data_IF_165424013031
#
_entry.id   IF_165424013031
#
_cell.length_a   1.000
_cell.length_b   1.000
_cell.length_c   1.000
_cell.angle_alpha   90.00
_cell.angle_beta   90.00
_cell.angle_gamma   90.00
#
_symmetry.space_group_name_H-M   'P 1'
#
loop_
_entity.id
_entity.type
_entity.pdbx_description
1 polymer ?
#
# COMPACT_ATOMS: atom_id res chain seq x y z
N UNK A 1 -9.84 -14.06 44.11
CA UNK A 1 -10.15 -12.87 43.55
C UNK A 1 -9.23 -13.22 41.63
N UNK A 2 -10.20 -13.35 41.10
CA UNK A 2 -9.55 -14.10 39.38
C UNK A 2 -8.68 -12.76 38.81
N UNK A 3 -7.99 -12.86 38.58
CA UNK A 3 -6.80 -11.19 37.96
C UNK A 3 -7.57 -11.33 36.34
N UNK A 4 -8.14 -10.33 35.99
CA UNK A 4 -8.41 -10.15 34.64
C UNK A 4 -7.44 -9.34 33.56
N UNK A 5 -7.27 -10.27 32.95
CA UNK A 5 -6.46 -10.26 31.50
C UNK A 5 -7.21 -9.76 31.13
N UNK A 6 -6.87 -8.05 31.14
CA UNK A 6 -7.31 -7.01 29.87
C UNK A 6 -6.65 -6.87 28.83
N UNK A 7 -6.29 -7.60 27.70
CA UNK A 7 -5.67 -7.55 26.59
C UNK A 7 -6.14 -6.70 26.03
N UNK A 8 -5.65 -5.45 26.06
CA UNK A 8 -5.73 -3.90 25.43
C UNK A 8 -6.02 -4.32 23.64
N UNK A 9 -7.32 -4.53 23.68
CA UNK A 9 -7.70 -4.31 22.47
C UNK A 9 -7.13 -3.66 21.45
N UNK A 10 -6.04 -3.56 20.65
CA UNK A 10 -5.59 -2.29 19.98
C UNK A 10 -6.99 -1.90 18.80
N UNK A 11 -7.49 -0.94 19.19
CA UNK A 11 -8.52 0.29 18.16
C UNK A 11 -8.11 -0.30 16.77
N UNK A 12 -8.93 -1.40 16.12
CA UNK A 12 -8.65 -1.20 14.60
C UNK A 12 -8.75 -0.29 13.88
N UNK A 13 -7.86 0.16 13.21
CA UNK A 13 -8.13 1.77 12.59
C UNK A 13 -6.55 3.00 13.38
N UNK A 14 -6.11 2.64 13.84
CA UNK A 14 -5.27 3.23 14.27
C UNK A 14 -4.13 3.53 13.82
N UNK A 15 -4.14 4.78 13.03
CA UNK A 15 -3.16 5.30 11.94
C UNK A 15 -2.07 6.10 13.02
N UNK A 16 -0.83 5.83 13.26
CA UNK A 16 0.26 6.02 13.72
C UNK A 16 1.36 7.13 13.68
N UNK A 17 0.96 7.46 11.94
CA UNK A 17 1.72 8.30 11.43
C UNK A 17 1.40 9.49 11.55
N UNK A 18 2.42 11.13 11.00
CA UNK A 18 2.25 12.31 11.08
C UNK A 18 0.86 12.85 9.99
N UNK A 19 -0.13 13.11 10.83
CA UNK A 19 -1.20 13.69 10.19
C UNK A 19 -1.52 15.06 9.62
N UNK A 20 -0.55 15.97 11.00
CA UNK A 20 -0.56 17.60 9.82
C UNK A 20 1.17 17.22 9.70
N UNK A 21 1.75 18.69 8.68
CA UNK A 21 3.31 19.33 8.35
C UNK A 21 3.10 20.07 8.35
N UNK A 22 3.75 21.18 7.25
CA UNK A 22 3.72 22.54 7.67
C UNK A 22 2.39 23.20 7.15
N UNK A 23 2.29 24.82 7.08
CA UNK A 23 0.81 25.29 7.27
C UNK A 23 0.66 25.36 5.62
N UNK A 24 -0.80 24.92 5.16
CA UNK A 24 -1.12 24.83 3.47
C UNK A 24 -0.94 26.22 2.72
N UNK A 25 -0.13 25.82 1.21
CA UNK A 25 -0.38 27.14 0.44
C UNK A 25 -2.07 27.66 -0.20
N UNK A 26 -2.71 28.87 0.04
CA UNK A 26 -3.86 29.13 -0.18
C UNK A 26 -4.46 28.29 -1.48
N UNK A 27 -3.81 27.77 -2.31
CA UNK A 27 -4.41 27.20 -3.39
C UNK A 27 -4.49 25.72 -2.98
N UNK A 28 -3.55 24.99 -1.91
CA UNK A 28 -3.79 23.80 -1.41
C UNK A 28 -5.28 23.88 -0.55
N UNK A 29 -5.19 24.72 0.10
CA UNK A 29 -6.38 24.81 1.27
C UNK A 29 -7.79 24.70 0.14
N UNK A 30 -7.33 25.45 -0.70
CA UNK A 30 -8.84 25.65 -1.82
C UNK A 30 -9.31 24.36 -2.37
N UNK A 31 -8.31 23.24 -2.73
CA UNK A 31 -9.13 22.13 -3.21
C UNK A 31 -8.96 21.06 -2.58
N UNK A 32 -8.70 21.16 -0.77
CA UNK A 32 -8.88 20.36 -0.09
C UNK A 32 -10.65 20.45 -0.02
N UNK A 33 -11.16 21.82 -0.07
CA UNK A 33 -12.04 22.44 0.35
C UNK A 33 -13.15 21.84 -1.07
N UNK A 34 -12.80 22.12 -1.87
CA UNK A 34 -13.44 22.26 -3.34
C UNK A 34 -13.55 20.89 -4.21
N UNK A 35 -11.99 20.40 -4.15
CA UNK A 35 -11.63 19.22 -4.93
C UNK A 35 -11.82 18.08 -4.33
N UNK A 36 -11.55 18.17 -2.93
CA UNK A 36 -11.63 16.25 -2.38
C UNK A 36 -12.69 15.99 -2.18
N UNK A 37 -13.49 16.74 -2.03
CA UNK A 37 -15.05 16.31 -1.53
C UNK A 37 -15.64 15.82 -2.98
N UNK A 38 -15.07 15.66 -4.52
CA UNK A 38 -15.56 15.25 -5.42
C UNK A 38 -14.90 14.03 -6.14
N UNK A 39 -13.44 13.47 -5.06
CA UNK A 39 -12.93 13.13 -5.53
C UNK A 39 -12.67 11.23 -4.52
N UNK A 40 -13.52 12.12 -3.04
CA UNK A 40 -13.01 11.50 -1.17
C UNK A 40 -14.01 10.29 -2.20
N UNK A 41 -14.00 8.89 -1.75
CA UNK A 41 -14.57 7.59 -1.38
C UNK A 41 -15.61 7.95 -0.12
N UNK A 42 -16.78 7.58 -0.40
CA UNK A 42 -17.66 7.66 0.95
C UNK A 42 -18.08 6.35 1.41
N UNK A 43 -17.21 6.08 2.63
CA UNK A 43 -16.78 4.64 3.55
C UNK A 43 -18.01 4.29 4.16
N UNK A 44 -19.22 5.79 4.31
CA UNK A 44 -19.96 5.58 5.03
C UNK A 44 -21.49 5.15 4.48
N UNK A 45 -20.92 4.87 3.18
CA UNK A 45 -22.09 4.11 2.39
C UNK A 45 -21.54 2.82 2.04
N UNK A 46 -22.30 1.71 1.52
CA UNK A 46 -21.50 0.69 1.22
C UNK A 46 -20.49 0.67 -0.35
N UNK A 47 -19.77 -0.03 -0.31
CA UNK A 47 -18.86 -0.19 -1.73
C UNK A 47 -19.78 -0.71 -2.45
N UNK A 48 -19.66 0.15 -3.78
CA UNK A 48 -20.14 -0.73 -5.28
C UNK A 48 -19.72 -2.42 -5.55
N UNK A 49 -20.50 -3.32 -5.98
CA UNK A 49 -19.72 -4.61 -5.92
C UNK A 49 -18.88 -4.82 -7.35
N UNK A 50 -18.94 -3.55 -8.13
CA UNK A 50 -17.99 -3.26 -9.41
C UNK A 50 -17.29 -1.61 -9.39
N UNK A 51 -16.47 -1.49 -8.68
CA UNK A 51 -15.31 -0.38 -8.68
C UNK A 51 -14.72 0.61 -9.12
N UNK A 52 -15.26 -0.66 -10.76
CA UNK A 52 -14.86 0.71 -11.63
C UNK A 52 -15.95 1.28 -11.73
N UNK A 53 -17.04 1.64 -11.40
CA UNK A 53 -18.16 1.96 -11.59
C UNK A 53 -17.86 3.31 -10.88
N UNK A 54 -17.01 3.62 -9.75
CA UNK A 54 -16.23 4.52 -8.85
C UNK A 54 -16.27 5.97 -10.15
N UNK A 55 -15.66 5.39 -11.26
CA UNK A 55 -14.91 6.31 -12.29
C UNK A 55 -15.99 7.13 -12.95
N UNK A 56 -15.28 8.31 -13.59
CA UNK A 56 -16.58 8.96 -14.62
C UNK A 56 -16.45 7.93 -16.24
N UNK A 57 -15.60 7.74 -16.61
CA UNK A 57 -15.41 6.63 -17.45
C UNK A 57 -14.84 5.27 -16.77
N UNK A 58 -15.63 4.18 -17.34
CA UNK A 58 -16.14 2.56 -16.49
C UNK A 58 -14.04 2.14 -17.11
N UNK A 59 -13.88 2.34 -15.52
CA UNK A 59 -12.12 1.73 -15.70
C UNK A 59 -12.16 -0.01 -15.66
N UNK A 60 -10.93 -0.23 -16.86
CA UNK A 60 -11.05 -1.87 -16.95
C UNK A 60 -10.42 -2.49 -15.30
N UNK A 61 -9.81 -2.02 -14.85
CA UNK A 61 -9.22 -2.84 -13.65
C UNK A 61 -9.13 -1.52 -12.64
N UNK A 62 -9.20 -1.57 -11.42
CA UNK A 62 -8.49 -0.64 -10.24
C UNK A 62 -7.53 -1.38 -9.52
N UNK A 63 -7.09 -0.25 -9.03
CA UNK A 63 -5.25 -0.66 -8.28
C UNK A 63 -5.79 0.79 -6.94
N UNK A 64 -4.95 -0.33 -6.51
CA UNK A 64 -4.61 0.99 -4.66
C UNK A 64 -3.53 1.22 -4.75
N UNK A 65 -2.78 2.47 -4.08
CA UNK A 65 -1.61 2.72 -3.45
C UNK A 65 -1.47 3.26 -2.20
N UNK A 66 -1.56 2.27 -1.16
CA UNK A 66 -1.06 2.86 0.28
C UNK A 66 -0.14 3.78 0.51
N UNK A 67 -0.56 4.86 0.74
CA UNK A 67 0.36 5.90 1.60
C UNK A 67 1.28 6.68 0.62
N UNK A 68 0.36 6.98 -0.49
CA UNK A 68 1.33 7.74 -1.81
C UNK A 68 1.81 8.83 -1.39
N UNK A 69 1.84 9.39 -0.35
CA UNK A 69 2.70 10.25 0.25
C UNK A 69 2.53 11.57 -0.60
N UNK A 70 2.85 12.09 -1.30
CA UNK A 70 3.53 13.02 -2.58
C UNK A 70 2.30 13.04 -3.65
N UNK A 71 2.26 11.18 -4.07
CA UNK A 71 1.22 11.51 -5.07
C UNK A 71 1.75 11.01 -6.54
N UNK A 72 3.09 11.34 -6.32
CA UNK A 72 4.26 11.41 -7.60
C UNK A 72 4.15 10.23 -8.39
N UNK A 73 4.64 8.64 -7.21
CA UNK A 73 3.64 7.95 -8.72
C UNK A 73 2.67 7.38 -8.96
N UNK A 74 1.18 7.64 -8.00
CA UNK A 74 -0.05 7.40 -8.03
C UNK A 74 -0.72 8.51 -9.29
N UNK A 75 -0.50 9.66 -9.63
CA UNK A 75 -0.30 10.42 -10.48
C UNK A 75 0.15 10.13 -11.81
N UNK A 76 1.62 9.68 -11.78
CA UNK A 76 2.24 9.30 -12.92
C UNK A 76 1.75 7.87 -13.70
N UNK A 77 1.04 7.30 -12.38
CA UNK A 77 0.53 5.75 -13.02
C UNK A 77 -0.80 5.66 -13.55
N UNK A 78 -1.77 6.89 -12.82
CA UNK A 78 -2.75 7.16 -13.51
C UNK A 78 -2.68 8.24 -14.88
N UNK A 79 -2.07 8.70 -15.24
CA UNK A 79 -1.48 9.67 -16.64
C UNK A 79 -1.13 8.61 -17.42
N UNK A 80 -0.50 7.29 -17.17
CA UNK A 80 0.19 6.23 -18.47
C UNK A 80 -0.94 5.55 -18.21
N UNK A 81 -1.68 4.73 -17.53
CA UNK A 81 -2.96 4.49 -17.97
C UNK A 81 -4.21 4.74 -17.45
N UNK A 82 -4.99 5.68 -18.85
CA UNK A 82 -6.09 6.07 -18.37
C UNK A 82 -7.33 5.35 -18.57
N UNK A 83 -7.40 4.19 -18.81
CA UNK A 83 -8.32 3.13 -18.94
C UNK A 83 -8.41 2.43 -17.83
N UNK A 84 -7.34 2.44 -17.17
CA UNK A 84 -7.17 1.35 -15.19
C UNK A 84 -8.11 2.90 -14.38
N UNK A 85 -8.58 2.58 -13.18
CA UNK A 85 -9.11 3.05 -12.18
C UNK A 85 -8.11 3.53 -11.20
N UNK A 86 -7.50 4.19 -10.69
CA UNK A 86 -7.00 4.34 -9.15
C UNK A 86 -7.50 4.78 -8.30
N UNK A 87 -7.35 3.59 -6.74
CA UNK A 87 -7.39 4.34 -5.86
C UNK A 87 -6.27 4.53 -4.85
N UNK A 88 -6.12 6.14 -4.56
CA UNK A 88 -4.85 6.45 -3.37
C UNK A 88 -5.66 6.76 -1.74
N UNK A 89 -4.45 5.97 -1.08
CA UNK A 89 -5.33 6.19 0.51
C UNK A 89 -3.63 6.83 0.99
N UNK A 90 -4.44 8.25 1.39
CA UNK A 90 -3.50 9.16 2.12
C UNK A 90 -3.70 9.70 3.68
N UNK A 91 -3.83 9.41 4.81
CA UNK A 91 -4.08 9.98 6.00
C UNK A 91 -3.15 11.38 6.21
N UNK A 92 -1.99 11.45 5.28
CA UNK A 92 -1.01 13.35 5.72
C UNK A 92 -1.48 14.11 4.63
N UNK A 93 -2.10 15.07 5.31
CA UNK A 93 -2.87 16.12 5.04
C UNK A 93 -2.33 16.82 3.66
N UNK A 94 -1.26 17.15 3.93
CA UNK A 94 -0.06 17.92 3.05
C UNK A 94 0.59 17.13 1.70
N UNK A 95 0.33 15.30 1.94
CA UNK A 95 0.40 14.75 1.10
C UNK A 95 -0.97 15.11 -0.24
N UNK A 96 -2.22 14.24 0.79
CA UNK A 96 -3.15 14.96 0.06
C UNK A 96 -3.45 15.84 -0.56
N UNK A 97 -2.86 17.25 -0.29
CA UNK A 97 -3.23 18.49 -1.02
C UNK A 97 -2.45 18.61 -2.12
N UNK A 98 -0.96 18.16 -2.08
CA UNK A 98 0.06 17.98 -3.02
C UNK A 98 -0.52 16.82 -4.46
N UNK A 99 -1.35 15.88 -3.73
CA UNK A 99 -1.84 14.74 -4.48
C UNK A 99 -3.15 15.64 -5.64
N UNK A 100 -4.08 16.45 -4.55
CA UNK A 100 -5.00 17.45 -5.25
C UNK A 100 -4.56 18.40 -6.36
N UNK A 101 -3.45 18.97 -6.04
CA UNK A 101 -2.74 19.84 -6.97
C UNK A 101 -2.33 19.40 -8.30
N UNK A 102 -1.90 18.04 -8.16
CA UNK A 102 -1.32 17.53 -9.13
C UNK A 102 -2.28 16.90 -10.14
N UNK A 103 -3.76 16.57 -9.57
CA UNK A 103 -4.96 16.19 -10.36
C UNK A 103 -5.27 17.72 -11.01
N UNK A 104 -5.58 18.36 -10.32
CA UNK A 104 -6.33 19.84 -10.77
C UNK A 104 -5.13 20.47 -12.10
N UNK A 105 -3.77 20.33 -12.15
CA UNK A 105 -3.02 20.67 -12.69
C UNK A 105 -3.17 20.07 -14.48
N UNK A 106 -2.54 18.82 -14.11
CA UNK A 106 -2.93 17.59 -14.93
C UNK A 106 -4.62 17.34 -15.20
N UNK A 107 -5.24 17.56 -14.84
CA UNK A 107 -6.60 17.14 -15.02
C UNK A 107 -6.69 15.55 -15.34
N UNK A 108 -6.51 14.67 -14.47
CA UNK A 108 -6.24 13.50 -13.93
C UNK A 108 -7.87 12.98 -13.53
N UNK A 109 -8.41 12.67 -14.68
CA UNK A 109 -10.06 11.75 -13.94
C UNK A 109 -10.29 10.62 -13.44
N UNK A 110 -9.15 9.47 -13.23
CA UNK A 110 -9.31 8.22 -12.70
C UNK A 110 -8.70 8.07 -11.50
N UNK A 111 -8.44 9.01 -10.77
CA UNK A 111 -8.13 8.71 -9.05
C UNK A 111 -9.41 8.82 -8.80
N UNK A 112 -9.77 8.40 -7.51
CA UNK A 112 -10.56 7.86 -6.52
C UNK A 112 -9.19 8.08 -4.55
N UNK A 113 -9.93 9.09 -4.12
CA UNK A 113 -9.02 8.92 -2.70
C UNK A 113 -10.18 8.73 -1.66
N UNK A 114 -9.20 8.21 -0.66
CA UNK A 114 -9.91 7.95 0.56
C UNK A 114 -8.42 9.00 2.09
N UNK A 115 -8.90 9.66 2.28
CA UNK A 115 -8.32 10.56 3.35
C UNK A 115 -7.99 9.65 4.63
N UNK A 116 -7.76 8.99 4.87
CA UNK A 116 -7.50 8.05 6.00
C UNK A 116 -7.09 6.88 6.30
N UNK A 117 -7.24 5.93 7.52
CA UNK A 117 -6.58 4.62 7.08
C UNK A 117 -6.44 3.66 6.51
N UNK A 118 -5.50 3.00 5.65
CA UNK A 118 -5.73 2.42 4.75
C UNK A 118 -6.61 0.86 5.18
N UNK A 119 -6.50 0.59 6.77
CA UNK A 119 -7.17 -0.56 6.91
C UNK A 119 -8.91 -0.67 7.08
N UNK A 120 -9.69 1.00 7.35
CA UNK A 120 -10.47 1.29 6.80
C UNK A 120 -11.07 1.08 5.14
N UNK A 121 -10.34 1.48 4.32
CA UNK A 121 -10.41 1.80 3.32
C UNK A 121 -10.66 0.32 2.76
N UNK A 122 -9.66 -0.92 3.33
CA UNK A 122 -9.43 -2.09 3.04
C UNK A 122 -10.94 -2.77 3.26
N UNK A 123 -10.87 -2.83 4.72
CA UNK A 123 -12.73 -3.27 5.57
C UNK A 123 -13.50 -2.94 4.24
N UNK A 124 -13.95 -1.47 3.81
CA UNK A 124 -14.49 -1.61 3.00
C UNK A 124 -14.55 -1.86 1.67
N UNK A 125 -13.58 -2.37 0.79
CA UNK A 125 -13.71 -2.91 -0.16
C UNK A 125 -14.39 -4.37 -0.23
N UNK A 126 -14.96 -4.69 -1.28
CA UNK A 126 -15.83 -6.39 -1.81
C UNK A 126 -14.29 -7.08 -1.79
N UNK A 127 -14.62 -8.24 -2.02
CA UNK A 127 -13.78 -9.34 -2.21
C UNK A 127 -13.25 -9.50 -4.14
N UNK A 128 -12.00 -9.39 -4.03
CA UNK A 128 -11.38 -10.05 -5.03
C UNK A 128 -11.56 -8.83 -6.43
N UNK A 129 -11.63 -7.64 -6.16
CA UNK A 129 -12.16 -6.19 -6.79
C UNK A 129 -10.55 -5.58 -7.61
N UNK A 130 -9.75 -5.74 -6.90
CA UNK A 130 -8.23 -5.38 -6.86
C UNK A 130 -7.52 -5.97 -8.03
N UNK A 131 -7.28 -4.97 -8.96
CA UNK A 131 -6.35 -5.70 -9.69
C UNK A 131 -4.41 -5.42 -9.30
N UNK A 132 -4.15 -4.96 -8.18
CA UNK A 132 -3.35 -4.62 -7.51
C UNK A 132 -2.37 -3.70 -6.62
N UNK A 133 -2.16 -3.63 -6.32
CA UNK A 133 -1.73 -2.90 -4.95
C UNK A 133 0.04 -2.19 -4.43
N UNK A 134 -0.26 -0.87 -4.16
CA UNK A 134 1.04 -0.79 -4.63
C UNK A 134 1.35 0.12 -2.76
N UNK A 135 2.43 0.22 -2.48
CA UNK A 135 2.75 0.44 -0.91
C UNK A 135 3.91 0.72 -1.20
N UNK A 136 4.87 1.66 -1.26
CA UNK A 136 6.17 2.37 -1.83
C UNK A 136 6.33 2.86 -0.53
N UNK A 137 7.37 2.87 0.25
CA UNK A 137 8.14 3.68 0.84
C UNK A 137 7.60 3.84 2.26
N UNK A 138 7.21 2.96 2.56
CA UNK A 138 6.21 3.22 3.99
C UNK A 138 6.53 3.39 5.21
N UNK A 139 6.47 4.27 5.92
CA UNK A 139 7.45 4.29 7.18
C UNK A 139 7.89 3.23 7.97
N UNK A 140 8.82 3.11 8.56
CA UNK A 140 9.51 2.21 8.97
C UNK A 140 9.78 1.68 10.34
N UNK A 141 9.03 2.54 11.11
CA UNK A 141 9.13 2.40 12.76
C UNK A 141 10.18 1.43 13.12
N UNK A 142 11.46 1.92 13.19
CA UNK A 142 12.99 1.25 13.10
C UNK A 142 12.76 0.50 14.84
N UNK A 143 12.07 1.24 15.73
CA UNK A 143 12.34 0.48 17.18
C UNK A 143 11.51 -0.82 17.31
N UNK A 144 11.91 -1.58 17.91
CA UNK A 144 10.70 -2.93 18.28
C UNK A 144 9.11 -2.60 18.74
N UNK A 145 9.64 -1.48 19.47
CA UNK A 145 8.49 -1.23 20.71
C UNK A 145 7.29 -0.95 19.53
N UNK A 146 7.45 -0.04 18.34
CA UNK A 146 6.94 0.74 16.93
C UNK A 146 6.44 -0.42 16.30
N UNK A 147 7.25 -1.19 16.34
CA UNK A 147 6.68 -2.28 14.77
C UNK A 147 5.28 -3.27 14.51
N UNK A 148 4.47 -2.96 15.55
CA UNK A 148 3.00 -3.06 15.31
C UNK A 148 2.51 -1.58 14.74
N UNK A 149 2.59 -0.20 14.77
CA UNK A 149 2.36 0.66 13.42
C UNK A 149 3.42 0.16 12.22
N UNK A 150 3.83 -0.26 11.77
CA UNK A 150 4.33 -1.00 10.48
C UNK A 150 2.79 -1.42 9.94
N UNK A 151 2.42 -1.01 8.57
CA UNK A 151 1.26 -1.01 7.61
C UNK A 151 1.74 -2.32 7.14
N UNK A 152 2.67 -2.93 7.38
CA UNK A 152 2.54 -4.54 6.66
C UNK A 152 2.36 -5.76 7.94
N UNK A 153 1.34 -6.10 8.00
CA UNK A 153 0.85 -6.92 9.45
C UNK A 153 -0.12 -7.98 9.09
N UNK A 154 -0.24 -9.24 9.37
CA UNK A 154 -0.69 -10.25 9.25
C UNK A 154 -2.24 -9.87 8.87
N UNK A 155 -2.50 -9.22 9.76
CA UNK A 155 -4.13 -8.35 9.59
C UNK A 155 -4.42 -7.86 8.69
N UNK A 156 -3.29 -7.03 7.90
CA UNK A 156 -3.28 -6.33 6.35
C UNK A 156 -3.12 -7.01 5.55
N UNK A 157 -2.30 -8.06 5.74
CA UNK A 157 -1.82 -9.42 4.65
C UNK A 157 -3.29 -9.98 4.61
N UNK A 158 -3.80 -10.39 5.22
CA UNK A 158 -5.07 -10.83 5.24
C UNK A 158 -6.09 -9.92 4.69
N UNK A 159 -6.40 -8.78 4.93
CA UNK A 159 -7.22 -7.90 3.93
C UNK A 159 -6.72 -7.72 2.76
N UNK A 160 -5.58 -8.16 2.67
CA UNK A 160 -4.99 -7.67 0.93
C UNK A 160 -5.78 -8.79 -0.19
N UNK A 161 -5.58 -10.13 0.81
CA UNK A 161 -5.53 -11.63 0.43
C UNK A 161 -7.40 -11.57 -0.11
N UNK A 162 -7.81 -10.86 0.63
CA UNK A 162 -9.78 -10.57 -0.05
C UNK A 162 -9.94 -9.59 -0.52
N UNK A 163 -9.10 -8.60 -0.84
CA UNK A 163 -9.44 -7.64 -1.82
C UNK A 163 -9.15 -7.55 -2.82
N UNK A 164 -7.96 -8.38 -2.91
CA UNK A 164 -6.86 -8.71 -4.44
C UNK A 164 -7.82 -10.00 -4.94
N UNK A 165 -8.23 -9.96 -6.56
CA UNK A 165 -8.18 -10.98 -7.26
C UNK A 165 -6.95 -11.63 -7.25
N UNK A 166 -7.19 -12.86 -7.93
CA UNK A 166 -6.13 -13.91 -8.37
C UNK A 166 -5.55 -13.14 -9.06
N UNK A 167 -4.25 -13.71 -8.59
CA UNK A 167 -2.91 -13.37 -10.10
C UNK A 167 -2.55 -11.28 -9.87
N UNK A 168 -3.32 -11.32 -8.93
CA UNK A 168 -3.02 -9.48 -8.69
C UNK A 168 -1.94 -9.88 -7.71
N UNK A 169 -0.84 -8.69 -8.05
CA UNK A 169 0.22 -8.51 -7.49
C UNK A 169 0.15 -7.30 -6.13
N UNK A 170 0.78 -7.72 -5.11
CA UNK A 170 1.39 -6.63 -4.05
C UNK A 170 2.64 -6.46 -4.48
N UNK A 171 2.77 -4.61 -4.85
CA UNK A 171 4.11 -4.58 -4.82
C UNK A 171 4.57 -3.55 -3.43
N UNK A 172 5.79 -4.10 -3.63
CA UNK A 172 6.34 -2.88 -2.12
C UNK A 172 7.94 -2.74 -2.48
N UNK A 173 8.10 -1.28 -2.02
CA UNK A 173 9.52 -1.07 -2.56
C UNK A 173 9.40 -0.64 -0.67
N UNK A 174 11.15 -0.89 -0.38
CA UNK A 174 11.64 0.01 0.53
C UNK A 174 12.94 -0.15 0.88
N UNK A 175 14.08 1.43 1.23
CA UNK A 175 15.06 1.40 1.93
C UNK A 175 15.79 0.89 2.76
N UNK A 176 15.05 0.41 3.24
CA UNK A 176 15.25 -0.01 4.92
C UNK A 176 15.48 -1.72 4.96
N UNK A 177 16.18 -2.51 5.02
CA UNK A 177 16.84 -3.92 4.92
C UNK A 177 16.20 -4.59 5.61
N UNK A 178 15.79 -4.20 7.40
CA UNK A 178 14.99 -4.50 8.21
C UNK A 178 13.63 -4.92 8.33
N UNK A 179 13.14 -3.51 7.21
CA UNK A 179 11.76 -3.84 6.80
C UNK A 179 11.34 -5.10 5.75
N UNK A 180 12.59 -4.80 5.00
CA UNK A 180 12.28 -5.70 3.14
C UNK A 180 12.02 -7.18 4.33
N UNK A 181 12.99 -7.77 5.18
CA UNK A 181 13.30 -8.97 5.98
C UNK A 181 11.45 -9.47 6.52
N UNK A 182 11.22 -8.13 7.51
CA UNK A 182 10.00 -8.20 8.20
C UNK A 182 8.99 -8.65 7.01
N UNK A 183 8.82 -7.53 5.77
CA UNK A 183 7.88 -8.35 5.02
C UNK A 183 7.71 -9.78 4.00
N UNK A 184 8.37 -9.92 3.71
CA UNK A 184 9.27 -11.06 3.47
C UNK A 184 8.89 -12.25 4.22
N UNK A 185 9.54 -12.01 5.65
CA UNK A 185 9.01 -13.12 6.98
C UNK A 185 7.09 -12.94 6.79
N UNK A 186 6.09 -11.59 6.71
CA UNK A 186 5.18 -11.77 7.04
C UNK A 186 4.57 -12.70 5.42
N UNK A 187 4.66 -12.23 4.55
CA UNK A 187 4.25 -12.47 3.55
C UNK A 187 4.34 -14.67 3.58
N UNK A 188 5.32 -14.57 3.93
CA UNK A 188 6.03 -16.08 3.93
C UNK A 188 5.08 -16.95 4.23
N UNK A 189 4.16 -16.60 5.29
CA UNK A 189 3.26 -17.18 6.07
C UNK A 189 1.80 -17.31 5.86
N UNK A 190 1.88 -16.56 4.79
CA UNK A 190 0.73 -16.21 4.52
C UNK A 190 0.45 -17.22 2.76
N UNK A 191 -0.34 -17.94 3.03
CA UNK A 191 -0.32 -19.27 1.83
C UNK A 191 -1.23 -18.69 0.14
N UNK A 192 -1.84 -17.26 0.78
CA UNK A 192 -2.64 -17.20 -0.37
C UNK A 192 -1.54 -16.38 -1.20
N UNK A 193 -0.34 -15.60 -0.72
CA UNK A 193 0.40 -14.86 -1.76
C UNK A 193 1.91 -15.54 -2.30
N UNK A 194 2.08 -15.45 -3.20
CA UNK A 194 3.52 -16.23 -3.72
C UNK A 194 4.72 -14.77 -3.57
N UNK A 195 6.02 -14.89 -3.49
CA UNK A 195 6.77 -13.87 -3.78
C UNK A 195 7.54 -14.72 -4.90
N UNK A 196 7.40 -13.68 -5.97
CA UNK A 196 7.41 -13.83 -7.05
C UNK A 196 9.14 -13.54 -7.29
N UNK A 197 9.53 -13.29 -6.89
CA UNK A 197 11.13 -13.35 -6.89
C UNK A 197 11.67 -14.63 -6.96
N UNK A 198 12.53 -15.50 -8.41
CA UNK A 198 13.47 -16.86 -8.37
C UNK A 198 14.95 -16.37 -8.29
N UNK A 199 15.20 -15.01 -8.00
CA UNK A 199 16.67 -14.66 -8.55
C UNK A 199 16.85 -13.28 -7.15
N UNK A 200 17.83 -12.96 -7.20
CA UNK A 200 18.40 -12.15 -6.60
C UNK A 200 18.23 -10.46 -7.19
N UNK A 201 18.76 -10.62 -8.59
CA UNK A 201 18.02 -9.39 -9.49
C UNK A 201 16.40 -8.91 -9.40
N UNK A 202 15.64 -9.43 -9.05
CA UNK A 202 14.46 -9.99 -9.43
C UNK A 202 13.71 -9.08 -8.18
N UNK A 203 14.20 -8.45 -7.05
CA UNK A 203 13.85 -7.65 -5.98
C UNK A 203 15.17 -6.54 -5.56
N UNK A 204 16.07 -6.55 -6.79
CA UNK A 204 17.38 -5.76 -6.45
C UNK A 204 16.67 -4.37 -7.38
N UNK A 205 16.09 -4.64 -8.58
CA UNK A 205 15.82 -3.67 -9.50
C UNK A 205 13.89 -3.66 -9.56
N UNK A 206 13.42 -2.47 -9.39
CA UNK A 206 12.02 -2.37 -9.74
C UNK A 206 11.54 -3.30 -10.59
N UNK A 207 10.04 -3.48 -10.32
CA UNK A 207 9.34 -4.27 -11.34
C UNK A 207 9.39 -3.54 -12.70
N UNK A 208 8.45 -3.96 -13.66
CA UNK A 208 7.98 -2.89 -15.11
C UNK A 208 6.73 -1.95 -14.76
N UNK A 209 7.34 -1.27 -15.65
CA UNK A 209 6.42 0.05 -15.65
C UNK A 209 6.88 0.85 -13.66
N UNK A 210 7.44 0.58 -13.15
CA UNK A 210 7.72 1.03 -11.77
C UNK A 210 8.47 2.71 -12.17
N UNK A 211 7.33 3.62 -11.21
CA UNK A 211 7.91 5.07 -11.85
C UNK A 211 8.99 5.43 -10.20
N UNK A 212 9.60 6.31 -10.17
CA UNK A 212 10.78 6.35 -8.58
C UNK A 212 9.98 7.51 -8.62
N UNK A 213 10.19 7.40 -6.69
CA UNK A 213 9.42 8.53 -5.98
C UNK A 213 10.58 9.15 -5.58
N UNK A 214 10.26 10.30 -4.57
CA UNK A 214 11.21 11.19 -4.28
C UNK A 214 11.79 10.29 -3.29
N UNK A 215 11.07 9.31 -2.21
CA UNK A 215 11.61 8.52 -1.42
C UNK A 215 12.94 8.04 -1.73
N UNK A 216 12.78 7.47 -2.95
CA UNK A 216 14.00 6.67 -3.16
C UNK A 216 14.92 7.17 -3.83
N UNK A 217 14.79 8.70 -4.70
CA UNK A 217 15.94 9.93 -4.74
C UNK A 217 16.69 9.72 -3.20
N UNK A 218 15.88 10.33 -2.29
CA UNK A 218 16.62 10.58 -1.22
C UNK A 218 17.47 8.95 -0.37
N UNK A 219 16.90 7.95 -0.59
CA UNK A 219 17.63 6.94 -0.39
C UNK A 219 18.59 6.65 -1.05
N UNK A 220 18.44 7.02 -2.32
CA UNK A 220 20.15 6.61 -3.39
C UNK A 220 21.06 7.68 -2.98
N UNK A 221 20.56 8.79 -2.75
CA UNK A 221 21.52 9.76 -1.74
C UNK A 221 22.23 10.02 -1.16
N UNK A 222 21.50 9.05 -0.36
CA UNK A 222 21.60 8.71 1.64
C UNK A 222 22.54 7.63 1.04
N UNK A 223 23.01 6.53 -0.08
CA UNK A 223 23.68 5.58 -0.30
C UNK A 223 23.13 4.33 0.44
N UNK A 224 21.51 4.53 0.28
CA UNK A 224 20.61 3.34 0.64
C UNK A 224 20.31 2.65 -0.71
N UNK A 225 19.90 1.22 -0.47
CA UNK A 225 19.84 0.53 -1.67
C UNK A 225 18.08 0.08 -1.49
N UNK A 226 17.46 0.42 -2.10
CA UNK A 226 16.09 -0.08 -2.62
C UNK A 226 15.83 -1.43 -2.42
N UNK A 227 15.00 -1.78 -1.77
CA UNK A 227 14.12 -3.76 -1.80
C UNK A 227 12.91 -3.30 -2.97
N UNK A 228 12.87 -4.52 -3.59
CA UNK A 228 11.53 -4.49 -4.67
C UNK A 228 10.88 -5.74 -4.33
N UNK A 229 9.87 -5.76 -3.61
CA UNK A 229 9.44 -6.83 -3.31
C UNK A 229 7.92 -7.65 -4.11
N UNK A 230 7.72 -8.23 -5.21
CA UNK A 230 6.32 -8.18 -5.68
C UNK A 230 5.57 -9.61 -4.94
N UNK A 231 5.00 -9.99 -4.87
CA UNK A 231 3.68 -10.91 -3.79
C UNK A 231 2.85 -11.10 -4.60
N UNK A 232 2.60 -12.07 -5.46
CA UNK A 232 1.19 -12.44 -6.39
C UNK A 232 0.20 -13.20 -5.31
N UNK A 233 -0.83 -12.93 -5.37
CA UNK A 233 -1.87 -13.38 -5.22
C UNK A 233 -2.23 -14.64 -5.73
N UNK A 234 -2.52 -15.96 -4.79
CA UNK A 234 -2.82 -17.05 -5.08
C UNK A 234 -3.87 -18.07 -4.51
N UNK A 235 -4.55 -18.51 -5.43
CA UNK A 235 -5.78 -19.68 -5.06
C UNK A 235 -5.07 -21.04 -4.18
N UNK A 236 -3.63 -20.97 -3.93
CA UNK A 236 -3.80 -22.03 -2.96
C UNK A 236 -4.63 -22.02 -1.41
N UNK A 237 -5.94 -22.19 -1.67
CA UNK A 237 -6.56 -23.21 -0.43
C UNK A 237 -5.86 -24.08 0.25
N UNK A 238 -5.43 -24.04 1.19
CA UNK A 238 -5.09 -25.23 1.95
C UNK A 238 -4.54 -26.62 1.75
N UNK A 239 -4.64 -26.96 0.56
CA UNK A 239 -4.10 -28.48 -0.12
C UNK A 239 -2.85 -28.73 -0.38
N UNK A 240 -1.98 -27.56 0.61
CA UNK A 240 -0.54 -28.09 0.17
C UNK A 240 -0.29 -29.13 1.19
N UNK A 241 0.32 -30.76 1.45
CA UNK A 241 1.26 -31.33 3.08
C UNK A 241 1.81 -30.37 3.52
N UNK A 242 1.62 -30.43 4.90
CA UNK A 242 2.65 -29.37 5.92
C UNK A 242 4.13 -30.36 5.56
N UNK A 243 4.88 -30.99 4.67
CA UNK A 243 5.91 -31.50 4.83
C UNK A 243 7.35 -31.06 3.20
N UNK A 244 7.73 -29.47 3.02
CA UNK A 244 8.52 -29.45 3.00
C UNK A 244 8.84 -28.31 3.60
N UNK A 245 9.65 -28.42 4.65
CA UNK A 245 10.94 -27.30 5.51
C UNK A 245 11.39 -27.12 4.62
N UNK A 246 11.68 -25.76 3.91
CA UNK A 246 12.29 -25.26 3.55
C UNK A 246 13.40 -24.46 4.66
N UNK A 247 14.39 -25.77 4.82
CA UNK A 247 15.49 -25.36 5.56
C UNK A 247 16.17 -23.29 5.24
N UNK A 248 15.93 -23.19 6.39
CA UNK A 248 16.79 -21.73 6.35
C UNK A 248 18.02 -21.71 6.35
N UNK A 249 18.41 -20.99 5.01
CA UNK A 249 20.03 -21.13 4.60
C UNK A 249 20.55 -20.58 5.85
N UNK A 250 21.25 -21.56 6.77
CA UNK A 250 22.40 -20.98 7.76
C UNK A 250 23.49 -20.25 7.15
N UNK A 251 23.28 -19.39 8.23
CA UNK A 251 24.55 -18.18 7.96
C UNK A 251 24.77 -17.44 7.42
N UNK A 252 24.40 -16.30 7.15
CA UNK A 252 24.67 -14.81 6.44
C UNK A 252 26.21 -14.47 6.92
N UNK A 253 27.01 -14.61 5.91
CA UNK A 253 28.67 -14.66 6.35
C UNK A 253 28.41 -13.24 7.15
N UNK A 254 29.41 -12.58 7.38
CA UNK A 254 29.96 -11.19 7.39
C UNK A 254 30.81 -11.36 6.74
N UNK A 255 30.38 -10.04 5.70
CA UNK A 255 31.99 -9.65 5.08
C UNK A 255 31.29 -7.91 4.90
#
# INVERSE_FOLDING_TARGET
MPHSNETSAIKRGAFFGRRKGHALRPRQASLLHELLPKLALDLSAPAPADPTTLFPQRAHYVRLEIGFGGGEHLAAQARAHPDLGFIGCEPFVNGMAKMLAAIDADHIGNIRLHFGDAIELLDWLPDGVLAGVDILYPDPWPKRRHWKRRIVRDETIAALARVLRQGADVHFATDIADYAAWTLERFARAPTFHWAAECAADWRKPWPGYLPTRYEAKARRDGRVPSYLVFRRTDRLADAPADEKIKAPSKWGQV
#
